data_IF_045690629633
#
_entry.id   IF_045690629633
#
_cell.length_a   1.000
_cell.length_b   1.000
_cell.length_c   1.000
_cell.angle_alpha   90.00
_cell.angle_beta   90.00
_cell.angle_gamma   90.00
#
_symmetry.space_group_name_H-M   'P 1'
#
loop_
_entity.id
_entity.type
_entity.pdbx_description
1 polymer ?
#
# COMPACT_ATOMS: atom_id res chain seq x y z
N UNK A 1 3.35 -9.62 -16.07
CA UNK A 1 3.66 -10.23 -15.37
C UNK A 1 5.17 -9.99 -15.79
N UNK A 2 5.53 -10.32 -16.94
CA UNK A 2 7.34 -10.54 -17.21
C UNK A 2 7.41 -8.29 -17.29
N UNK A 3 7.13 -7.96 -17.75
CA UNK A 3 7.41 -6.51 -17.75
C UNK A 3 7.50 -5.79 -16.22
N UNK A 4 6.96 -6.57 -15.00
CA UNK A 4 7.19 -6.27 -13.80
C UNK A 4 8.81 -7.11 -13.26
N UNK A 5 8.64 -8.29 -13.53
CA UNK A 5 9.95 -8.74 -13.67
C UNK A 5 11.32 -8.17 -13.48
N UNK A 6 10.96 -7.29 -15.19
CA UNK A 6 12.27 -6.95 -15.89
C UNK A 6 12.66 -6.10 -15.02
N UNK A 7 10.98 -4.62 -14.73
CA UNK A 7 11.17 -3.65 -13.63
C UNK A 7 12.27 -3.71 -12.43
N UNK A 8 12.08 -4.78 -11.68
CA UNK A 8 12.77 -5.53 -10.65
C UNK A 8 14.01 -5.26 -10.98
N UNK A 9 14.72 -6.61 -11.90
CA UNK A 9 15.74 -6.69 -12.32
C UNK A 9 16.74 -5.73 -12.75
N UNK A 10 16.01 -4.50 -13.26
CA UNK A 10 16.88 -3.32 -13.25
C UNK A 10 17.52 -2.58 -11.97
N UNK A 11 16.12 -2.32 -11.10
CA UNK A 11 16.32 -1.31 -10.10
C UNK A 11 14.97 -2.01 -9.15
N UNK A 12 15.21 -2.76 -7.97
CA UNK A 12 13.87 -3.38 -6.99
C UNK A 12 13.49 -1.76 -6.08
N UNK A 13 14.48 -0.67 -5.98
CA UNK A 13 14.03 0.37 -5.48
C UNK A 13 13.39 1.57 -6.45
N UNK A 14 13.00 1.29 -7.19
CA UNK A 14 12.36 2.33 -8.32
C UNK A 14 10.66 1.73 -8.29
N UNK A 15 10.10 2.86 -7.99
CA UNK A 15 8.38 2.91 -7.86
C UNK A 15 7.88 3.30 -9.70
N UNK A 16 8.68 3.73 -10.26
CA UNK A 16 7.74 3.83 -11.85
C UNK A 16 9.09 4.19 -12.73
N UNK A 17 8.71 3.01 -13.98
CA UNK A 17 9.49 3.05 -15.18
C UNK A 17 9.12 3.62 -16.32
N UNK A 18 9.82 3.94 -17.22
CA UNK A 18 9.21 4.12 -18.50
C UNK A 18 9.52 3.33 -19.24
N UNK A 19 8.54 3.09 -20.70
CA UNK A 19 8.95 2.45 -21.68
C UNK A 19 10.42 2.56 -22.56
N UNK A 20 11.59 2.36 -22.27
CA UNK A 20 12.48 2.64 -22.73
C UNK A 20 13.56 3.15 -21.31
N UNK A 21 15.03 3.79 -22.47
CA UNK A 21 15.77 4.22 -21.56
C UNK A 21 15.90 6.34 -21.91
N UNK A 22 14.47 6.12 -21.85
CA UNK A 22 13.99 7.95 -21.65
C UNK A 22 14.72 8.75 -20.80
N UNK A 23 15.22 8.39 -19.81
CA UNK A 23 15.48 8.59 -18.26
C UNK A 23 14.76 9.50 -17.29
N UNK A 24 15.05 9.65 -16.28
CA UNK A 24 14.28 10.36 -15.10
C UNK A 24 13.37 11.72 -15.42
N UNK A 25 12.01 11.31 -15.23
CA UNK A 25 11.41 13.21 -15.23
C UNK A 25 11.75 14.01 -14.62
N UNK A 26 12.15 13.33 -12.90
CA UNK A 26 12.82 14.28 -12.08
C UNK A 26 14.13 14.71 -11.92
N UNK A 27 14.87 15.37 -12.78
CA UNK A 27 16.14 15.89 -12.60
C UNK A 27 16.16 16.48 -11.56
N UNK A 28 15.68 16.75 -10.63
CA UNK A 28 16.03 17.00 -9.25
C UNK A 28 15.99 16.08 -8.05
N UNK A 29 16.20 14.74 -8.53
CA UNK A 29 16.19 14.07 -8.05
C UNK A 29 17.80 13.23 -7.64
N UNK A 30 17.87 13.33 -5.92
CA UNK A 30 19.52 13.07 -5.74
C UNK A 30 19.18 11.48 -5.04
N UNK A 31 19.69 10.96 -5.73
CA UNK A 31 19.88 8.98 -5.34
C UNK A 31 21.19 8.40 -5.95
N UNK A 32 21.51 7.58 -5.26
CA UNK A 32 23.05 6.69 -5.64
C UNK A 32 22.66 6.11 -6.92
N UNK A 33 21.74 5.71 -7.68
CA UNK A 33 21.71 5.06 -8.97
C UNK A 33 20.48 5.65 -9.77
N UNK A 34 20.78 6.00 -10.99
CA UNK A 34 19.54 6.07 -11.90
C UNK A 34 19.39 5.85 -13.42
N UNK A 35 19.04 4.52 -13.70
CA UNK A 35 19.09 4.28 -15.09
C UNK A 35 18.05 4.88 -15.79
N UNK A 36 18.41 4.78 -17.30
CA UNK A 36 17.56 5.58 -18.19
C UNK A 36 16.26 5.08 -18.06
N UNK A 37 16.34 3.76 -17.63
CA UNK A 37 14.38 2.91 -17.59
C UNK A 37 14.01 3.57 -16.08
N UNK A 38 14.45 4.24 -15.46
CA UNK A 38 13.85 4.89 -14.48
C UNK A 38 12.98 5.96 -15.05
N UNK A 39 11.60 6.17 -14.21
CA UNK A 39 10.87 7.41 -14.53
C UNK A 39 11.37 7.66 -12.71
N UNK A 40 10.86 7.49 -11.28
CA UNK A 40 11.24 7.78 -10.36
C UNK A 40 11.29 6.44 -9.74
N UNK A 41 12.36 7.19 -8.51
CA UNK A 41 13.39 6.03 -7.24
C UNK A 41 12.90 6.86 -6.16
N UNK A 42 11.85 6.30 -5.89
CA UNK A 42 11.12 6.57 -4.35
C UNK A 42 10.82 5.07 -4.46
N UNK A 43 11.58 4.50 -2.63
CA UNK A 43 11.80 3.12 -2.33
C UNK A 43 10.42 3.31 -1.58
N UNK A 44 9.40 2.37 -1.95
CA UNK A 44 8.32 2.13 -1.51
C UNK A 44 8.51 0.03 -1.19
N UNK A 45 7.79 -0.79 -0.24
CA UNK A 45 7.52 -1.60 0.15
C UNK A 45 6.81 -2.45 -0.95
N UNK A 46 5.83 -1.67 -1.20
CA UNK A 46 4.58 -2.17 -1.70
C UNK A 46 4.41 -2.30 -2.91
N UNK A 47 5.47 -1.55 -3.41
CA UNK A 47 6.34 -1.39 -4.86
C UNK A 47 6.16 -2.93 -5.72
N UNK A 48 6.97 -3.83 -4.75
CA UNK A 48 7.86 -5.01 -4.56
C UNK A 48 6.73 -6.40 -4.13
N UNK A 49 5.82 -5.90 -3.14
CA UNK A 49 4.72 -6.97 -2.52
C UNK A 49 3.58 -6.86 -3.97
N UNK A 50 3.36 -5.98 -4.82
CA UNK A 50 2.00 -6.01 -5.46
C UNK A 50 2.66 -7.24 -6.97
N UNK A 51 3.57 -6.98 -7.59
CA UNK A 51 4.04 -8.40 -8.44
C UNK A 51 3.69 -9.71 -7.85
N UNK A 52 4.24 -9.96 -6.71
CA UNK A 52 3.86 -11.13 -5.80
C UNK A 52 2.57 -11.32 -5.62
N UNK A 53 1.74 -10.71 -5.21
CA UNK A 53 0.21 -10.86 -5.39
C UNK A 53 -0.37 -10.87 -6.79
N UNK A 54 -0.18 -10.19 -7.58
CA UNK A 54 -0.38 -10.43 -9.03
C UNK A 54 0.03 -12.25 -9.49
N UNK A 55 1.10 -12.16 -8.77
CA UNK A 55 1.22 -13.83 -9.66
C UNK A 55 0.98 -14.57 -9.31
N UNK A 56 0.76 -14.75 -7.71
CA UNK A 56 -0.04 -15.30 -6.54
C UNK A 56 -1.36 -15.66 -6.77
N UNK A 57 -2.09 -14.63 -6.94
CA UNK A 57 -3.63 -14.76 -7.59
C UNK A 57 -3.91 -15.18 -8.81
N UNK A 58 -3.45 -14.46 -9.88
CA UNK A 58 -3.36 -15.47 -10.95
C UNK A 58 -2.91 -16.95 -10.87
N UNK A 59 -1.29 -17.40 -10.45
CA UNK A 59 -1.90 -18.79 -10.25
C UNK A 59 -2.70 -19.45 -9.38
N UNK A 60 -3.18 -19.23 -8.55
CA UNK A 60 -4.49 -19.57 -7.75
C UNK A 60 -5.63 -19.76 -8.68
N UNK A 61 -5.74 -19.02 -9.42
CA UNK A 61 -6.94 -18.72 -10.01
C UNK A 61 -7.06 -19.59 -11.49
N UNK A 62 -6.43 -19.51 -12.12
CA UNK A 62 -5.83 -19.98 -13.43
C UNK A 62 -4.95 -21.61 -13.78
N UNK A 63 -4.36 -21.22 -12.70
CA UNK A 63 -3.48 -23.31 -12.21
C UNK A 63 -2.28 -22.77 -13.54
N UNK A 64 -2.05 -21.79 -14.57
CA UNK A 64 -0.85 -21.77 -15.05
C UNK A 64 0.12 -21.18 -14.71
N UNK A 65 1.45 -21.84 -14.45
CA UNK A 65 2.95 -21.67 -13.78
C UNK A 65 3.35 -21.24 -15.25
N UNK A 66 3.41 -21.02 -16.15
CA UNK A 66 3.94 -20.58 -17.35
C UNK A 66 4.65 -19.15 -17.34
N UNK A 67 4.21 -18.54 -16.28
CA UNK A 67 4.69 -17.35 -15.78
C UNK A 67 5.89 -16.93 -14.63
N UNK A 68 6.14 -18.43 -13.99
CA UNK A 68 6.89 -18.14 -13.29
C UNK A 68 8.37 -18.97 -13.93
N UNK A 69 8.80 -18.23 -14.88
CA UNK A 69 10.39 -18.31 -15.41
C UNK A 69 11.79 -18.16 -14.48
N UNK A 70 12.56 -18.62 -15.23
CA UNK A 70 14.00 -17.78 -14.47
C UNK A 70 14.33 -16.42 -14.20
N UNK A 71 13.63 -15.18 -14.99
CA UNK A 71 14.12 -14.27 -14.57
C UNK A 71 13.28 -13.83 -13.49
N UNK A 72 11.79 -14.59 -13.00
CA UNK A 72 11.01 -14.21 -12.20
C UNK A 72 11.53 -14.85 -10.78
N UNK A 73 11.76 -15.71 -10.64
CA UNK A 73 13.14 -16.36 -9.64
C UNK A 73 14.05 -15.51 -9.42
N UNK A 74 15.02 -15.04 -10.29
CA UNK A 74 15.82 -13.94 -10.21
C UNK A 74 15.22 -13.10 -9.55
N UNK A 75 14.09 -12.13 -10.15
CA UNK A 75 13.99 -11.12 -9.34
C UNK A 75 13.09 -10.95 -7.53
N UNK A 76 12.82 -12.60 -7.56
CA UNK A 76 12.06 -12.78 -6.14
C UNK A 76 13.39 -12.94 -5.01
N UNK A 77 14.39 -13.10 -5.51
CA UNK A 77 15.45 -13.65 -4.99
C UNK A 77 15.77 -11.32 -4.77
N UNK A 78 16.16 -11.16 -5.22
CA UNK A 78 16.34 -9.33 -5.38
C UNK A 78 15.27 -8.66 -4.63
N UNK A 79 14.31 -9.34 -4.59
CA UNK A 79 13.14 -8.75 -3.46
C UNK A 79 13.27 -8.93 -1.95
N UNK A 80 13.72 -10.02 -2.06
CA UNK A 80 13.95 -10.87 -0.29
C UNK A 80 15.11 -9.73 0.12
N UNK A 81 16.36 -10.05 -0.63
CA UNK A 81 17.10 -9.55 -0.94
C UNK A 81 17.20 -7.49 -0.30
N UNK A 82 16.33 -7.24 -0.96
CA UNK A 82 16.26 -6.01 -0.82
C UNK A 82 15.35 -5.15 0.55
N UNK A 83 14.24 -6.44 0.70
CA UNK A 83 13.84 -6.05 2.33
C UNK A 83 14.89 -6.34 3.55
N UNK A 84 15.66 -7.20 3.35
CA UNK A 84 16.65 -7.69 4.28
C UNK A 84 17.58 -6.54 4.87
N UNK A 85 17.78 -6.09 2.94
CA UNK A 85 18.87 -4.45 3.42
C UNK A 85 17.91 -3.24 3.72
N UNK A 86 16.97 -3.47 4.06
CA UNK A 86 16.12 -2.34 4.42
C UNK A 86 15.61 -2.31 5.84
N UNK A 87 15.47 -4.09 6.27
CA UNK A 87 15.52 -4.08 7.49
C UNK A 87 17.00 -2.96 8.58
N UNK A 88 17.92 -2.71 8.19
CA UNK A 88 18.56 -1.89 8.46
C UNK A 88 19.40 -2.58 9.68
N UNK A 89 19.32 -3.99 9.77
CA UNK A 89 20.02 -4.49 10.65
C UNK A 89 21.82 -4.33 10.90
N UNK A 90 22.50 -3.91 9.63
CA UNK A 90 24.04 -4.32 9.34
C UNK A 90 24.14 -2.50 8.59
N UNK A 91 23.42 -1.64 9.51
CA UNK A 91 23.49 0.03 8.69
C UNK A 91 22.38 0.45 7.90
N UNK A 92 22.38 1.35 7.34
CA UNK A 92 21.40 2.23 6.62
C UNK A 92 21.09 1.68 5.57
N UNK A 93 21.80 0.78 4.76
CA UNK A 93 21.69 0.02 3.53
C UNK A 93 22.27 0.57 2.21
N UNK A 94 21.65 0.39 1.21
CA UNK A 94 22.10 0.84 0.09
C UNK A 94 20.91 2.01 -0.61
N UNK A 95 20.60 2.74 0.08
CA UNK A 95 18.99 3.31 -0.60
C UNK A 95 18.91 4.57 0.21
N UNK A 96 19.37 5.76 -0.47
CA UNK A 96 19.08 7.31 0.04
C UNK A 96 17.90 8.26 -0.84
N UNK A 97 17.42 9.24 -0.97
CA UNK A 97 16.41 9.88 -1.69
C UNK A 97 16.46 11.42 -1.14
N UNK A 98 17.27 12.28 -2.17
CA UNK A 98 16.38 13.77 -1.89
C UNK A 98 15.89 14.09 -2.69
N UNK A 99 15.18 15.43 -3.31
CA UNK A 99 14.12 16.05 -4.19
C UNK A 99 14.72 17.34 -3.93
N UNK A 100 14.76 18.43 -5.08
CA UNK A 100 15.10 19.73 -4.83
C UNK A 100 13.51 20.28 -4.87
N UNK A 101 12.86 20.60 -4.35
CA UNK A 101 11.60 20.76 -4.56
C UNK A 101 10.94 21.89 -3.00
N UNK A 102 9.60 22.49 -3.40
CA UNK A 102 9.14 23.58 -2.64
C UNK A 102 8.05 22.35 -1.47
N UNK A 103 7.62 21.27 -2.00
CA UNK A 103 7.47 20.02 -1.33
C UNK A 103 7.99 19.06 -0.42
N UNK A 104 8.09 19.90 1.11
CA UNK A 104 8.70 18.69 1.83
C UNK A 104 8.40 17.36 2.22
N UNK A 105 7.19 16.87 2.06
CA UNK A 105 6.89 15.56 1.69
C UNK A 105 7.56 14.57 0.63
N UNK A 106 8.31 15.02 -0.58
CA UNK A 106 8.51 15.04 -1.65
C UNK A 106 10.19 14.46 -1.65
N UNK A 107 10.67 14.64 -0.48
CA UNK A 107 12.38 14.35 -0.39
C UNK A 107 12.39 13.05 1.44
N UNK A 108 13.08 12.78 1.56
CA UNK A 108 13.87 12.34 3.08
C UNK A 108 14.14 13.37 3.64
N UNK A 109 14.40 13.46 4.20
CA UNK A 109 15.03 13.99 5.60
C UNK A 109 16.68 13.54 5.94
N UNK A 110 17.48 14.36 6.66
CA UNK A 110 18.85 13.44 6.94
C UNK A 110 19.85 12.97 5.69
N UNK A 111 19.89 14.01 4.52
CA UNK A 111 20.62 13.44 3.13
C UNK A 111 19.71 12.51 2.67
N UNK A 112 19.03 12.66 2.62
CA UNK A 112 18.09 11.07 2.25
C UNK A 112 17.63 9.84 2.98
N UNK A 113 18.37 9.59 3.72
CA UNK A 113 18.39 8.82 4.50
C UNK A 113 16.97 8.23 5.46
N UNK A 114 16.08 9.27 5.56
CA UNK A 114 15.23 9.20 6.57
C UNK A 114 15.60 9.82 8.18
N UNK A 115 14.17 9.40 8.83
CA UNK A 115 14.29 9.58 9.76
C UNK A 115 14.77 8.44 10.49
N UNK A 116 15.86 8.33 12.11
CA UNK A 116 16.24 7.36 12.46
C UNK A 116 15.75 6.41 13.31
N UNK A 117 16.07 5.03 12.66
CA UNK A 117 14.77 3.85 12.95
C UNK A 117 15.87 2.91 13.77
N UNK A 118 15.30 2.51 14.91
CA UNK A 118 15.55 1.54 15.93
C UNK A 118 15.57 -0.13 15.15
N UNK A 119 16.21 -0.42 14.63
CA UNK A 119 16.32 -2.12 13.74
C UNK A 119 15.88 -2.89 14.48
N UNK A 120 14.94 -3.30 14.33
CA UNK A 120 13.79 -4.23 14.78
C UNK A 120 12.80 -5.41 14.73
N UNK A 121 13.34 -5.97 13.12
CA UNK A 121 12.79 -6.38 12.69
C UNK A 121 11.71 -6.32 11.25
N UNK A 122 11.63 -4.74 11.69
CA UNK A 122 10.89 -3.92 10.73
C UNK A 122 11.55 -3.65 9.23
N UNK A 123 10.72 -3.75 8.27
CA UNK A 123 11.63 -3.32 6.81
C UNK A 123 10.77 -1.48 6.71
N UNK A 124 11.96 -0.65 6.38
CA UNK A 124 11.95 0.81 6.71
C UNK A 124 11.06 0.86 4.79
N UNK A 125 10.32 1.76 4.94
CA UNK A 125 9.51 1.59 3.52
C UNK A 125 10.56 3.57 3.61
N UNK A 126 10.59 4.23 2.79
CA UNK A 126 11.16 5.83 2.42
C UNK A 126 9.90 6.53 2.37
N UNK A 127 9.24 5.89 1.47
CA UNK A 127 7.94 6.42 0.95
C UNK A 127 6.76 5.66 1.30
N UNK A 128 5.01 6.01 1.48
CA UNK A 128 3.89 5.68 1.14
C UNK A 128 3.16 5.49 0.31
N UNK A 129 2.68 4.45 -0.16
CA UNK A 129 1.47 4.26 -1.29
C UNK A 129 1.28 5.67 -2.07
N UNK A 130 1.64 6.74 -1.38
CA UNK A 130 0.99 8.29 -2.03
C UNK A 130 1.98 9.21 -2.30
N UNK A 131 3.25 8.22 -2.54
CA UNK A 131 4.26 9.30 -2.50
C UNK A 131 5.55 9.86 -1.75
N UNK A 132 4.15 10.01 -0.41
CA UNK A 132 4.74 11.29 0.43
C UNK A 132 5.70 10.31 1.72
N UNK A 133 6.84 10.57 1.67
CA UNK A 133 7.56 10.86 2.97
C UNK A 133 7.35 10.40 3.90
N UNK A 134 7.74 8.95 4.08
CA UNK A 134 7.47 9.03 5.98
C UNK A 134 8.55 9.12 6.64
N UNK A 135 7.26 9.52 7.96
CA UNK A 135 8.01 10.42 9.17
C UNK A 135 8.81 9.80 10.09
N UNK A 136 8.39 7.77 10.23
CA UNK A 136 9.26 6.95 11.26
C UNK A 136 9.83 6.06 10.68
N UNK A 137 9.84 5.92 9.59
CA UNK A 137 10.29 4.88 8.50
C UNK A 137 10.07 3.31 8.77
N UNK A 138 8.99 2.83 9.23
CA UNK A 138 8.17 1.40 9.55
C UNK A 138 6.54 1.78 9.60
N UNK A 139 7.09 1.93 8.33
CA UNK A 139 4.95 1.81 7.25
C UNK A 139 4.23 0.80 7.91
N UNK A 140 3.56 0.64 9.07
CA UNK A 140 3.18 -0.59 9.51
C UNK A 140 2.29 -1.13 8.46
N UNK A 141 1.17 -0.83 7.67
CA UNK A 141 0.53 -1.17 6.97
C UNK A 141 1.22 -2.15 5.42
N UNK A 142 2.15 -1.65 4.87
CA UNK A 142 3.28 -1.86 3.69
C UNK A 142 4.30 -3.06 4.52
N UNK A 143 4.38 -3.20 5.73
CA UNK A 143 5.21 -4.34 6.18
C UNK A 143 4.08 -5.47 6.74
N UNK A 144 3.17 -5.40 6.67
CA UNK A 144 2.12 -6.28 7.16
C UNK A 144 1.65 -6.85 5.73
N UNK A 145 1.84 -6.15 4.48
CA UNK A 145 1.72 -6.64 3.23
C UNK A 145 2.62 -7.34 2.76
N UNK A 146 4.08 -7.07 3.00
CA UNK A 146 5.25 -7.83 3.12
C UNK A 146 5.05 -9.16 3.92
N UNK A 147 4.63 -9.16 4.59
CA UNK A 147 4.39 -11.01 5.79
C UNK A 147 3.36 -11.88 4.56
N UNK A 148 2.42 -10.91 3.55
CA UNK A 148 1.70 -11.70 3.04
C UNK A 148 2.16 -12.12 2.08
N UNK A 149 3.04 -11.38 1.08
CA UNK A 149 3.48 -11.13 0.28
C UNK A 149 4.35 -12.46 -0.02
N UNK A 150 5.36 -12.16 1.42
CA UNK A 150 6.38 -13.46 1.38
C UNK A 150 5.78 -14.94 1.93
N UNK A 151 4.64 -14.57 2.32
CA UNK A 151 4.25 -16.32 2.56
C UNK A 151 3.72 -16.38 0.82
N UNK A 152 2.93 -15.92 0.36
CA UNK A 152 2.50 -16.35 -0.76
C UNK A 152 4.10 -16.40 -1.42
N UNK A 153 4.91 -16.03 -1.59
CA UNK A 153 6.42 -16.29 -2.29
C UNK A 153 6.94 -17.45 -1.88
N UNK A 154 6.67 -17.97 -0.43
CA UNK A 154 7.27 -18.96 -0.30
C UNK A 154 6.24 -20.24 -0.46
N UNK A 155 4.85 -20.22 -0.96
CA UNK A 155 4.20 -21.07 -1.07
C UNK A 155 4.31 -21.63 -2.57
N UNK A 156 4.68 -19.92 -3.74
CA UNK A 156 4.85 -20.50 -5.04
C UNK A 156 6.35 -21.37 -5.21
N UNK A 157 7.52 -20.86 -4.44
CA UNK A 157 8.73 -21.68 -4.63
C UNK A 157 8.82 -22.87 -4.03
N UNK A 158 7.76 -23.19 -2.62
CA UNK A 158 7.77 -25.02 -2.60
C UNK A 158 6.72 -25.43 -3.47
N UNK A 159 6.01 -25.08 -4.37
CA UNK A 159 5.09 -25.96 -5.35
C UNK A 159 5.20 -25.83 -6.41
N UNK A 160 6.07 -24.35 -7.50
CA UNK A 160 5.89 -24.71 -8.55
C UNK A 160 7.43 -24.81 -8.89
N UNK A 161 8.38 -24.35 -8.23
CA UNK A 161 9.97 -24.65 -8.19
C UNK A 161 10.36 -25.86 -7.22
N UNK A 162 9.60 -26.21 -6.47
CA UNK A 162 10.13 -27.19 -5.61
C UNK A 162 11.27 -26.94 -4.63
N UNK A 163 11.84 -25.47 -4.66
CA UNK A 163 12.82 -24.61 -4.08
C UNK A 163 12.17 -24.42 -2.26
N UNK A 164 13.19 -25.56 -1.66
CA UNK A 164 12.68 -25.64 -0.24
C UNK A 164 13.44 -24.62 0.50
N UNK A 165 14.55 -24.33 0.23
CA UNK A 165 15.59 -23.54 0.86
C UNK A 165 14.91 -22.11 1.04
N UNK A 166 14.78 -22.02 -0.33
CA UNK A 166 14.11 -20.43 -0.24
C UNK A 166 13.01 -19.55 0.05
N UNK A 167 11.90 -20.86 -0.12
CA UNK A 167 10.71 -21.12 0.76
C UNK A 167 10.66 -20.74 2.72
N UNK A 168 11.60 -21.67 3.01
CA UNK A 168 11.91 -21.33 4.23
C UNK A 168 12.64 -20.20 4.65
N UNK A 169 13.48 -19.77 4.10
CA UNK A 169 14.16 -18.10 4.18
C UNK A 169 12.72 -17.13 4.18
N UNK A 170 11.95 -17.48 2.77
CA UNK A 170 11.03 -16.69 2.80
C UNK A 170 9.93 -16.52 3.99
N UNK A 171 9.86 -17.71 4.35
CA UNK A 171 8.85 -17.57 6.27
C UNK A 171 9.44 -17.54 7.40
N UNK A 172 10.74 -17.62 6.69
CA UNK A 172 11.76 -17.00 8.43
C UNK A 172 12.03 -15.36 8.56
N UNK A 173 11.72 -14.90 7.05
CA UNK A 173 11.81 -13.27 6.98
C UNK A 173 10.25 -13.12 7.38
N UNK A 174 9.37 -13.50 6.90
CA UNK A 174 7.57 -13.13 7.25
C UNK A 174 7.64 -13.47 8.48
N UNK A 175 7.93 -14.34 9.14
CA UNK A 175 7.70 -14.48 10.88
C UNK A 175 8.08 -13.69 11.56
N UNK A 176 9.52 -13.62 11.51
CA UNK A 176 10.32 -12.14 11.78
C UNK A 176 9.76 -10.67 11.70
N UNK A 177 9.30 -10.02 10.49
CA UNK A 177 8.42 -9.23 10.27
C UNK A 177 7.31 -8.87 11.11
N UNK A 178 6.61 -10.27 10.77
CA UNK A 178 5.16 -10.44 11.74
C UNK A 178 5.24 -10.06 13.54
N UNK A 179 6.52 -10.81 14.24
CA UNK A 179 6.93 -10.60 15.23
C UNK A 179 6.93 -9.21 16.04
N UNK A 180 7.58 -8.53 14.65
CA UNK A 180 8.23 -7.01 14.74
C UNK A 180 6.78 -6.19 14.94
N UNK A 181 6.04 -6.81 13.84
CA UNK A 181 4.51 -5.50 14.35
C UNK A 181 3.91 -6.30 15.23
N UNK A 182 3.52 -7.09 15.68
CA UNK A 182 2.72 -7.12 17.02
C UNK A 182 3.41 -7.08 17.84
N UNK A 183 4.74 -6.55 18.14
CA UNK A 183 5.29 -6.00 19.57
C UNK A 183 5.60 -4.08 19.24
N UNK A 184 5.77 -3.78 18.15
CA UNK A 184 5.69 -2.75 17.87
C UNK A 184 4.67 -1.84 17.20
N UNK A 185 3.89 -2.97 16.42
CA UNK A 185 3.42 -2.02 15.22
C UNK A 185 1.64 -1.69 15.80
N UNK A 186 1.79 -1.61 17.02
CA UNK A 186 0.20 -1.02 18.14
C UNK A 186 0.77 0.17 19.14
N UNK A 187 -0.23 0.18 19.50
CA UNK A 187 -0.49 1.25 20.52
C UNK A 187 -1.72 1.27 20.86
N UNK A 188 -2.05 1.95 22.44
CA UNK A 188 -3.43 1.99 23.12
C UNK A 188 -3.98 3.63 22.93
N UNK A 189 -4.72 3.76 21.95
CA UNK A 189 -5.45 4.94 21.89
C UNK A 189 -6.21 5.51 22.95
N UNK A 190 -6.43 6.25 23.73
CA UNK A 190 -7.45 7.16 24.32
C UNK A 190 -9.03 6.17 24.05
N UNK A 191 -9.34 6.71 23.06
CA UNK A 191 -10.67 6.40 22.60
C UNK A 191 -11.15 5.55 22.05
N UNK A 192 -9.97 4.50 21.27
CA UNK A 192 -10.53 3.45 20.38
C UNK A 192 -9.89 2.41 21.33
N UNK A 193 -9.18 2.23 21.94
CA UNK A 193 -8.52 1.04 22.47
C UNK A 193 -7.21 0.55 21.87
N UNK A 194 -6.98 -0.50 21.54
CA UNK A 194 -5.52 -0.82 21.11
C UNK A 194 -6.18 -0.87 19.80
N UNK A 195 -5.00 0.13 18.80
CA UNK A 195 -5.18 -0.27 17.44
C UNK A 195 -3.65 -0.11 16.81
N UNK A 196 -3.92 -0.79 15.67
CA UNK A 196 -2.29 -0.13 14.92
C UNK A 196 -1.74 0.91 14.81
N UNK A 197 -0.92 1.12 14.08
CA UNK A 197 0.12 1.98 14.42
C UNK A 197 0.25 2.49 12.81
N UNK A 198 0.23 3.71 12.22
CA UNK A 198 0.33 4.21 10.73
C UNK A 198 1.92 3.77 10.47
N UNK A 199 2.56 4.25 11.08
CA UNK A 199 4.43 4.42 10.81
C UNK A 199 4.84 4.67 12.67
N UNK A 200 5.71 3.51 12.95
CA UNK A 200 6.54 3.39 13.48
C UNK A 200 8.11 3.30 13.32
N UNK A 201 8.97 3.97 14.84
CA UNK A 201 10.49 4.25 14.77
C UNK A 201 11.09 3.06 15.35
N UNK A 202 10.29 2.21 15.94
CA UNK A 202 11.33 1.03 16.97
C UNK A 202 11.69 1.89 18.27
N UNK A 203 11.98 2.68 18.33
CA UNK A 203 12.55 3.58 19.53
C UNK A 203 11.08 3.56 20.43
N UNK A 204 10.11 3.46 20.21
CA UNK A 204 8.57 3.38 20.78
C UNK A 204 7.64 4.79 20.56
N UNK A 205 8.25 5.66 19.40
CA UNK A 205 7.16 6.79 18.53
C UNK A 205 6.57 5.99 18.27
N UNK A 206 4.87 6.34 17.70
CA UNK A 206 4.11 6.07 16.74
C UNK A 206 3.17 7.17 16.06
N UNK A 207 3.14 6.89 14.62
CA UNK A 207 2.44 7.99 14.01
C UNK A 207 0.28 6.99 13.87
N UNK A 208 -0.28 8.57 14.37
CA UNK A 208 -1.32 8.13 14.57
C UNK A 208 -2.38 8.50 13.11
N UNK A 209 -2.49 7.85 12.32
CA UNK A 209 -3.28 8.62 11.10
C UNK A 209 -3.65 7.39 10.36
N UNK A 210 -4.21 7.18 9.23
CA UNK A 210 -4.60 6.77 7.90
C UNK A 210 -4.10 7.48 6.84
N UNK A 211 -3.77 7.31 5.73
CA UNK A 211 -3.40 7.39 4.39
C UNK A 211 -4.74 6.74 3.64
N UNK A 212 -5.24 7.29 2.39
CA UNK A 212 -6.32 6.44 1.88
C UNK A 212 -5.31 5.68 1.22
N UNK A 213 -4.22 5.95 0.25
CA UNK A 213 -3.36 4.45 -0.55
C UNK A 213 -2.93 3.68 -0.22
N UNK A 214 -3.52 2.31 -0.67
CA UNK A 214 -3.36 1.17 -0.34
C UNK A 214 -2.04 0.53 -0.54
N UNK A 215 -0.92 -0.19 0.68
CA UNK A 215 -1.09 -0.70 1.58
C UNK A 215 -1.86 0.71 2.50
N UNK A 216 -2.91 0.79 3.49
CA UNK A 216 -3.45 1.35 4.51
C UNK A 216 -4.06 0.71 5.78
N UNK A 217 -4.38 1.29 6.67
CA UNK A 217 -4.96 0.68 7.69
C UNK A 217 -6.17 0.44 7.67
N UNK A 218 -6.84 0.78 6.70
CA UNK A 218 -8.19 0.44 6.64
C UNK A 218 -8.45 -0.83 5.16
N UNK A 219 -7.38 -0.88 4.87
CA UNK A 219 -7.27 -2.14 3.66
C UNK A 219 -6.52 -3.31 3.71
N UNK A 220 -6.26 -3.47 5.26
CA UNK A 220 -5.75 -4.61 6.18
C UNK A 220 -6.13 -5.99 5.68
N UNK A 221 -7.64 -5.76 6.05
CA UNK A 221 -8.39 -7.00 5.26
C UNK A 221 -8.57 -7.34 4.04
N UNK A 222 -8.20 -6.58 3.14
CA UNK A 222 -8.81 -6.48 1.52
C UNK A 222 -7.18 -7.37 1.40
N UNK A 223 -5.88 -7.18 1.41
CA UNK A 223 -4.86 -7.43 1.55
C UNK A 223 -4.32 -8.73 2.16
N UNK A 224 -4.98 -9.69 3.02
CA UNK A 224 -5.07 -10.75 3.62
C UNK A 224 -4.13 -10.41 5.08
N UNK A 225 -3.86 -9.75 4.96
CA UNK A 225 -3.13 -9.11 6.60
C UNK A 225 -3.90 -9.72 7.93
N UNK A 226 -4.81 -9.73 7.96
CA UNK A 226 -5.56 -9.23 9.01
C UNK A 226 -7.24 -10.13 8.90
N UNK A 227 -7.68 -10.79 9.87
CA UNK A 227 -9.24 -11.13 9.85
C UNK A 227 -9.71 -9.66 10.49
N UNK A 228 -10.83 -9.61 9.08
CA UNK A 228 -12.01 -8.95 9.41
C UNK A 228 -12.73 -8.54 11.02
N UNK A 229 -12.88 -9.41 11.40
CA UNK A 229 -13.02 -9.28 12.90
C UNK A 229 -11.37 -9.30 13.54
N UNK A 230 -10.92 -9.57 13.44
CA UNK A 230 -9.85 -8.97 14.31
C UNK A 230 -9.92 -7.65 15.43
N UNK A 231 -10.19 -8.36 16.71
CA UNK A 231 -10.52 -6.85 17.73
C UNK A 231 -9.69 -5.78 17.51
N UNK A 232 -8.03 -5.93 17.41
CA UNK A 232 -7.24 -4.64 17.17
C UNK A 232 -7.62 -3.92 15.97
N UNK A 233 -7.89 -4.48 14.72
CA UNK A 233 -8.50 -4.29 13.37
C UNK A 233 -9.66 -3.45 13.47
N UNK A 234 -10.65 -3.71 14.33
CA UNK A 234 -12.05 -3.31 14.64
C UNK A 234 -11.87 -2.09 15.17
N UNK A 235 -10.73 -2.24 16.07
CA UNK A 235 -10.84 -0.50 16.80
C UNK A 235 -9.77 0.37 15.83
N UNK A 236 -9.14 -0.53 15.38
CA UNK A 236 -8.12 0.69 14.01
C UNK A 236 -9.61 1.41 12.80
N UNK A 237 -10.00 -0.07 12.53
CA UNK A 237 -11.14 0.99 11.50
C UNK A 237 -12.21 1.85 12.32
N UNK A 238 -12.46 1.49 13.52
CA UNK A 238 -13.38 2.92 13.92
C UNK A 238 -12.47 4.10 14.14
N UNK A 239 -10.98 4.11 14.47
CA UNK A 239 -10.20 4.81 14.73
C UNK A 239 -9.90 5.61 13.52
N UNK A 240 -9.97 5.23 11.90
CA UNK A 240 -8.90 5.50 11.06
C UNK A 240 -10.54 6.12 10.31
N UNK A 241 -12.00 6.01 10.69
CA UNK A 241 -12.87 6.22 9.86
C UNK A 241 -14.14 7.17 11.08
N UNK A 242 -13.01 7.99 11.77
CA UNK A 242 -13.23 9.05 12.96
C UNK A 242 -12.64 10.31 12.67
N UNK A 243 -13.28 11.01 13.78
CA UNK A 243 -12.48 12.63 13.63
C UNK A 243 -10.75 12.23 14.65
N UNK A 244 -10.79 11.27 14.98
CA UNK A 244 -9.38 10.58 15.29
C UNK A 244 -8.21 10.77 14.75
N UNK A 245 -8.75 10.17 13.48
CA UNK A 245 -8.43 10.51 12.11
C UNK A 245 -7.89 12.11 11.82
N UNK A 246 -6.45 12.38 11.74
CA UNK A 246 -6.72 13.92 10.95
C UNK A 246 -6.87 13.90 9.70
N UNK A 247 -6.97 13.28 8.40
CA UNK A 247 -7.19 12.99 6.82
C UNK A 247 -8.82 11.99 6.94
N UNK A 248 -9.51 11.95 7.93
CA UNK A 248 -10.44 11.59 7.80
C UNK A 248 -11.58 13.23 7.72
N UNK A 249 -12.22 12.85 6.78
CA UNK A 249 -12.98 14.28 6.25
C UNK A 249 -14.29 14.12 6.12
N UNK A 250 -15.22 14.89 6.66
CA UNK A 250 -16.31 14.88 6.40
C UNK A 250 -17.74 15.52 5.96
N UNK A 251 -18.46 15.72 4.73
CA UNK A 251 -18.98 17.25 4.00
C UNK A 251 -20.31 16.89 3.50
N UNK A 252 -20.46 17.57 2.85
CA UNK A 252 -22.06 17.65 2.10
C UNK A 252 -21.75 16.78 1.22
N UNK A 253 -20.81 16.60 0.02
CA UNK A 253 -20.67 15.74 -0.74
C UNK A 253 -20.57 14.33 -0.74
N UNK A 254 -19.84 14.15 0.88
CA UNK A 254 -19.27 12.24 1.23
C UNK A 254 -18.29 12.84 2.36
N UNK A 255 -18.34 11.54 2.94
CA UNK A 255 -16.59 11.53 3.80
C UNK A 255 -15.96 10.36 3.46
N UNK A 256 -14.51 10.22 4.09
CA UNK A 256 -13.61 9.96 3.64
C UNK A 256 -12.27 10.03 4.31
N UNK A 257 -11.02 8.85 3.75
CA UNK A 257 -10.01 9.45 4.31
C UNK A 257 -9.39 10.29 3.26
N UNK A 258 -8.73 11.30 3.10
CA UNK A 258 -7.82 11.91 2.55
C UNK A 258 -6.13 11.31 2.55
N UNK A 259 -5.44 12.31 2.64
CA UNK A 259 -3.80 11.90 3.01
C UNK A 259 -3.03 13.64 2.86
N UNK A 260 -2.05 13.28 3.18
CA UNK A 260 -1.06 14.40 3.11
C UNK A 260 -1.02 15.35 1.78
N UNK A 261 -1.29 14.09 0.86
CA UNK A 261 -0.93 14.53 -0.76
C UNK A 261 -1.74 15.23 -1.53
N UNK A 262 -2.59 15.13 -1.28
CA UNK A 262 -3.89 16.02 -1.68
C UNK A 262 -4.23 17.04 -1.11
N UNK A 263 -3.74 17.23 0.15
CA UNK A 263 -4.18 18.14 0.86
C UNK A 263 -5.71 18.20 1.67
N UNK A 264 -5.98 19.47 2.81
CA UNK A 264 -6.97 19.11 3.62
C UNK A 264 -7.83 18.88 2.94
N UNK A 265 -9.53 18.35 3.67
CA UNK A 265 -10.70 18.14 3.15
C UNK A 265 -11.23 17.69 1.63
N UNK A 266 -10.19 16.76 0.85
CA UNK A 266 -10.06 16.20 0.45
C UNK A 266 -10.21 14.64 0.25
N UNK A 267 -11.33 13.85 -0.78
CA UNK A 267 -11.28 12.45 0.25
C UNK A 267 -10.90 11.60 -1.03
N UNK A 268 -10.52 10.68 -0.78
CA UNK A 268 -9.54 9.44 -2.02
C UNK A 268 -10.93 8.61 -2.15
N UNK A 269 -11.77 8.72 -3.43
CA UNK A 269 -12.26 7.42 -3.49
C UNK A 269 -12.15 5.91 -3.21
N UNK A 270 -10.87 5.69 -3.69
CA UNK A 270 -10.22 4.51 -3.01
C UNK A 270 -10.11 4.21 -1.04
N UNK A 271 -10.35 5.34 -0.15
CA UNK A 271 -10.68 4.85 0.89
C UNK A 271 -12.04 4.59 1.41
N UNK A 272 -13.46 5.17 0.40
CA UNK A 272 -14.81 4.26 0.74
C UNK A 272 -14.87 3.47 -0.17
N UNK A 273 -14.35 2.89 -1.23
CA UNK A 273 -13.79 1.15 -2.06
C UNK A 273 -13.48 0.72 -0.61
N UNK A 274 -12.23 0.87 0.07
CA UNK A 274 -12.00 -0.02 1.06
C UNK A 274 -12.76 -0.37 2.00
N UNK A 275 -13.67 0.76 2.60
CA UNK A 275 -14.27 0.50 3.58
C UNK A 275 -15.57 -0.44 3.27
N UNK A 276 -15.97 -0.49 2.02
CA UNK A 276 -17.06 -1.32 0.98
C UNK A 276 -16.28 -2.69 1.09
N UNK A 277 -14.96 -2.87 1.11
CA UNK A 277 -14.53 -4.44 0.75
C UNK A 277 -14.12 -4.47 1.59
N UNK A 278 -13.58 -4.24 3.06
CA UNK A 278 -13.75 -4.59 4.32
C UNK A 278 -14.90 -4.60 5.25
N UNK A 279 -16.32 -4.27 4.68
CA UNK A 279 -17.60 -4.56 5.34
C UNK A 279 -18.19 -5.74 5.19
N UNK A 280 -18.83 -6.13 6.41
CA UNK A 280 -19.37 -7.45 6.57
C UNK A 280 -21.42 -6.74 6.43
N UNK A 281 -21.62 -5.27 6.02
CA UNK A 281 -23.02 -4.65 6.32
C UNK A 281 -23.01 -4.85 5.04
N UNK A 282 -24.65 -5.13 4.65
CA UNK A 282 -25.22 -4.29 3.40
C UNK A 282 -25.38 -3.31 2.84
N UNK A 283 -26.01 -2.47 4.65
CA UNK A 283 -26.31 -1.54 4.14
C UNK A 283 -24.97 -0.17 4.21
N UNK A 284 -24.02 -0.76 4.71
CA UNK A 284 -22.32 0.09 5.27
C UNK A 284 -22.17 -0.23 3.78
N UNK A 285 -21.68 -1.08 2.44
CA UNK A 285 -21.50 -1.40 1.30
C UNK A 285 -22.48 -0.46 0.25
N UNK A 286 -23.77 -0.40 0.61
CA UNK A 286 -24.51 0.53 -0.41
C UNK A 286 -24.36 1.52 -0.25
N UNK A 287 -24.32 2.62 1.32
CA UNK A 287 -23.88 3.43 1.03
C UNK A 287 -22.56 3.84 1.21
N UNK A 288 -21.57 3.06 0.74
CA UNK A 288 -20.39 3.55 0.59
C UNK A 288 -20.58 3.73 -1.71
N UNK A 289 -21.04 2.68 -1.72
CA UNK A 289 -21.22 2.77 -3.45
C UNK A 289 -21.83 3.82 -3.72
N UNK A 290 -22.89 4.02 -3.40
CA UNK A 290 -23.98 5.27 -3.15
C UNK A 290 -23.01 6.46 -3.43
N UNK A 291 -22.33 6.72 -2.52
CA UNK A 291 -21.75 8.19 -2.24
C UNK A 291 -20.32 7.85 -3.69
N UNK A 292 -19.90 6.99 -3.75
CA UNK A 292 -18.59 6.46 -4.95
C UNK A 292 -19.38 7.17 -6.22
N UNK A 293 -20.57 6.70 -6.90
CA UNK A 293 -21.67 7.54 -7.63
C UNK A 293 -22.14 8.83 -7.45
N UNK A 294 -22.45 9.39 -6.00
CA UNK A 294 -22.80 10.61 -6.34
C UNK A 294 -21.31 11.37 -6.19
N UNK A 295 -20.29 11.45 -6.21
CA UNK A 295 -19.33 11.83 -6.20
C UNK A 295 -18.19 11.87 -7.72
N UNK A 296 -19.00 11.50 -8.35
CA UNK A 296 -18.42 11.51 -10.18
C UNK A 296 -18.52 12.44 -10.60
N UNK A 297 -19.16 13.75 -9.97
CA UNK A 297 -19.07 14.95 -10.72
C UNK A 297 -19.88 14.78 -11.94
N UNK A 298 -20.33 13.79 -12.55
CA UNK A 298 -21.32 13.50 -14.02
C UNK A 298 -20.11 12.81 -14.74
N UNK A 299 -19.00 12.85 -14.42
CA UNK A 299 -17.58 12.00 -15.78
C UNK A 299 -18.14 10.72 -15.99
N UNK A 300 -18.63 10.21 -14.79
CA UNK A 300 -18.76 8.64 -15.41
C UNK A 300 -17.49 7.42 -14.76
N UNK A 301 -16.71 8.46 -14.10
CA UNK A 301 -15.60 7.62 -13.66
C UNK A 301 -14.75 8.38 -11.95
N UNK A 302 -13.94 7.57 -11.62
CA UNK A 302 -13.12 7.77 -10.16
C UNK A 302 -12.04 8.80 -10.54
N UNK A 303 -12.18 9.97 -9.73
CA UNK A 303 -11.57 10.60 -9.95
C UNK A 303 -9.90 10.63 -8.88
N UNK A 304 -9.26 11.04 -8.86
CA UNK A 304 -8.31 10.78 -7.62
C UNK A 304 -8.73 11.23 -6.27
N UNK A 305 -9.00 12.46 -6.15
CA UNK A 305 -9.79 12.78 -4.98
C UNK A 305 -10.79 13.96 -5.41
N UNK A 306 -12.17 13.96 -4.13
CA UNK A 306 -13.44 15.14 -4.38
C UNK A 306 -12.97 15.36 -2.89
N UNK A 307 -13.66 17.16 -3.12
CA UNK A 307 -13.44 17.73 -1.90
C UNK A 307 -14.88 17.36 -0.78
N UNK A 308 -14.49 17.16 -0.34
CA UNK A 308 -15.75 16.70 1.09
C UNK A 308 -17.14 17.41 0.78
N UNK A 309 -17.00 18.98 0.31
CA UNK A 309 -18.15 19.70 0.23
C UNK A 309 -18.81 19.65 -1.34
N UNK A 310 -17.88 19.60 -1.96
CA UNK A 310 -17.98 20.19 -3.42
C UNK A 310 -17.66 19.16 -4.47
N UNK A 311 -18.36 18.01 -4.81
CA UNK A 311 -17.55 16.84 -6.18
C UNK A 311 -17.26 16.93 -7.15
N UNK A 312 -17.63 18.72 -7.73
CA UNK A 312 -16.96 19.04 -9.02
C UNK A 312 -15.24 19.61 -8.72
N UNK A 313 -14.87 19.87 -7.15
CA UNK A 313 -13.51 20.32 -6.89
C UNK A 313 -13.13 18.97 -6.72
N UNK A 314 -12.06 18.19 -7.67
CA UNK A 314 -11.35 16.87 -7.73
C UNK A 314 -9.97 17.42 -8.39
N UNK A 315 -9.26 16.50 -7.97
CA UNK A 315 -7.91 16.49 -8.79
C UNK A 315 -7.96 15.37 -9.83
N UNK A 316 -7.70 15.06 -10.67
CA UNK A 316 -7.54 14.20 -11.90
C UNK A 316 -8.64 13.56 -12.08
N UNK A 317 -9.75 13.89 -13.11
CA UNK A 317 -11.33 13.66 -13.67
C UNK A 317 -10.62 12.08 -13.69
N UNK A 318 -9.99 11.08 -14.12
CA UNK A 318 -9.83 9.72 -14.21
C UNK A 318 -8.53 9.71 -13.42
N UNK A 319 -8.86 8.66 -12.60
CA UNK A 319 -7.58 7.89 -12.22
C UNK A 319 -7.73 6.48 -12.33
N UNK A 320 -6.47 5.51 -13.21
CA UNK A 320 -6.58 4.13 -13.29
C UNK A 320 -6.75 3.43 -12.45
N UNK A 321 -6.17 3.64 -11.01
CA UNK A 321 -5.80 2.73 -9.74
C UNK A 321 -7.39 2.39 -8.83
N UNK A 322 -8.42 4.17 -9.30
CA UNK A 322 -9.61 3.89 -8.58
C UNK A 322 -10.58 3.78 -9.74
N UNK A 323 -10.23 3.49 -10.60
CA UNK A 323 -11.18 2.98 -11.66
C UNK A 323 -11.11 1.22 -11.92
N UNK A 324 -10.16 0.95 -11.44
CA UNK A 324 -10.04 -0.46 -11.42
C UNK A 324 -10.16 -1.13 -10.23
N UNK A 325 -9.74 -0.49 -8.86
CA UNK A 325 -10.47 -1.08 -7.59
C UNK A 325 -11.87 -1.00 -7.42
N UNK A 326 -12.36 0.42 -8.08
CA UNK A 326 -14.04 0.31 -8.26
C UNK A 326 -14.11 -0.87 -9.04
N UNK A 327 -13.94 -1.62 -10.22
CA UNK A 327 -14.44 -2.70 -11.40
C UNK A 327 -14.34 -3.71 -10.12
N UNK A 328 -13.66 -3.93 -9.26
CA UNK A 328 -13.08 -5.31 -8.75
C UNK A 328 -13.99 -5.22 -7.45
N UNK A 329 -14.06 -4.25 -7.21
CA UNK A 329 -15.49 -3.78 -5.68
C UNK A 329 -16.44 -4.95 -6.66
N UNK A 330 -17.09 -3.96 -7.45
CA UNK A 330 -18.51 -4.54 -8.24
C UNK A 330 -18.18 -6.30 -8.48
N UNK A 331 -16.98 -6.64 -9.23
CA UNK A 331 -17.04 -8.13 -9.35
C UNK A 331 -16.85 -8.52 -8.31
N UNK A 332 -16.15 -8.34 -6.84
CA UNK A 332 -16.33 -9.03 -6.12
C UNK A 332 -17.66 -9.32 -5.48
N UNK A 333 -18.35 -7.91 -5.45
CA UNK A 333 -20.10 -8.17 -4.95
C UNK A 333 -21.03 -9.13 -5.76
N UNK A 334 -20.83 -8.94 -7.33
CA UNK A 334 -21.61 -9.91 -7.93
C UNK A 334 -21.53 -11.41 -7.85
N UNK A 335 -19.88 -11.59 -7.52
CA UNK A 335 -19.13 -13.26 -7.58
C UNK A 335 -19.26 -13.56 -5.93
N UNK A 336 -20.02 -12.73 -5.19
CA UNK A 336 -20.60 -12.86 -3.80
C UNK A 336 -21.97 -12.95 -3.66
N UNK A 337 -22.84 -13.21 -4.65
CA UNK A 337 -24.12 -13.18 -5.36
C UNK A 337 -25.25 -12.10 -4.39
N UNK A 338 -24.35 -10.95 -4.65
CA UNK A 338 -24.79 -9.20 -3.96
C UNK A 338 -25.36 -8.88 -5.39
N UNK A 339 -25.53 -9.38 -6.36
CA UNK A 339 -26.38 -8.56 -7.78
C UNK A 339 -27.73 -7.41 -7.04
N UNK A 340 -28.58 -8.24 -6.28
CA UNK A 340 -29.79 -7.61 -6.08
C UNK A 340 -29.31 -6.61 -5.16
N UNK A 341 -28.48 -6.30 -4.32
CA UNK A 341 -27.64 -5.19 -3.58
C UNK A 341 -27.46 -4.14 -4.36
N UNK A 342 -26.76 -4.38 -5.18
CA UNK A 342 -26.03 -3.73 -6.47
C UNK A 342 -27.07 -2.70 -7.23
N UNK A 343 -28.20 -3.08 -7.84
CA UNK A 343 -29.39 -3.43 -8.47
C UNK A 343 -30.42 -2.35 -7.34
N UNK A 344 -30.26 -2.23 -6.23
CA UNK A 344 -31.19 -1.53 -5.33
C UNK A 344 -30.91 -0.27 -5.09
N UNK A 345 -29.06 -0.04 -5.66
CA UNK A 345 -28.85 1.50 -4.78
C UNK A 345 -29.81 2.80 -6.51
N UNK A 346 -30.52 3.56 -5.87
CA UNK A 346 -30.28 4.22 -6.61
C UNK A 346 -30.01 5.89 -6.55
#
# INVERSE_FOLDING_TARGET
MYKRQECILIDPYANAFNDGPLGSYWETDHTQHMAKELHERKWEIDSLCYPIRLAYHYWQYTEDTSVFDENWHKAMLLVVKTFKEQQRKQGLGPYSFTRDCDRPTDSQINNGWGAPVKPVGLIVSSFRPSDDATQYGFLIPANMFAVVSLRQLAEIEDKVYGNKDFSGECITLADEVDAAIRRYGTFNHPVCGRIYAFEVDGFGNALCMDDANVPSLLAMPYLGDVDVNDPIYQNTRRFVWSGSNPYFFKGKAGEGIGGPHIGYDMVWPMSIMMKAFTSQNDEEIKICIKMLMDTDAGTGFMHESFHKDDPTNFTRAWFAWQNTLFGELILKLVNEGKADLLNSIE
#
